data_IF_267806022752
#
_entry.id   IF_267806022752
#
_cell.length_a   1.000
_cell.length_b   1.000
_cell.length_c   1.000
_cell.angle_alpha   90.00
_cell.angle_beta   90.00
_cell.angle_gamma   90.00
#
_symmetry.space_group_name_H-M   'P 1'
#
loop_
_entity.id
_entity.type
_entity.pdbx_description
1 polymer ?
#
# COMPACT_ATOMS: atom_id res chain seq x y z
N UNK A 1 2.50 -6.52 19.57
CA UNK A 1 0.52 -5.93 19.53
C UNK A 1 0.12 -5.22 18.23
N UNK A 2 -0.16 -5.87 16.85
CA UNK A 2 -0.37 -5.18 15.94
C UNK A 2 -1.57 -4.37 16.47
N UNK A 3 -1.79 -2.89 16.48
CA UNK A 3 -2.56 -1.69 16.88
C UNK A 3 -3.39 -1.71 15.77
N UNK A 4 -5.20 -1.82 16.38
CA UNK A 4 -6.46 -1.90 15.47
C UNK A 4 -5.95 0.11 14.63
N UNK A 5 -6.15 -0.79 12.87
CA UNK A 5 -5.17 0.51 12.04
C UNK A 5 -6.42 0.77 11.31
N UNK A 6 -7.99 0.46 11.36
CA UNK A 6 -8.97 0.41 10.48
C UNK A 6 -10.32 1.21 10.94
N UNK A 7 -10.44 1.03 12.62
CA UNK A 7 -11.34 1.51 13.56
C UNK A 7 -12.19 2.67 13.30
N UNK A 8 -11.72 3.34 12.92
CA UNK A 8 -11.93 4.86 12.90
C UNK A 8 -12.17 5.49 11.21
N UNK A 9 -11.91 5.38 10.39
CA UNK A 9 -11.69 5.93 9.41
C UNK A 9 -11.95 6.03 8.04
N UNK A 10 -12.97 4.88 7.61
CA UNK A 10 -12.93 4.24 5.81
C UNK A 10 -14.38 4.22 5.94
N UNK A 11 -14.64 4.69 4.72
CA UNK A 11 -16.13 4.04 4.31
C UNK A 11 -16.26 3.03 4.19
N UNK A 12 -17.52 2.39 4.36
CA UNK A 12 -17.87 0.58 4.88
C UNK A 12 -17.33 0.04 3.06
N UNK A 13 -17.38 0.87 2.31
CA UNK A 13 -17.27 -0.44 1.15
C UNK A 13 -15.81 -0.75 0.37
N UNK A 14 -14.68 0.63 1.39
CA UNK A 14 -13.06 0.47 1.30
C UNK A 14 -13.26 -0.53 2.82
N UNK A 15 -13.59 -0.53 3.76
CA UNK A 15 -13.54 -1.61 4.36
C UNK A 15 -13.57 -2.63 4.41
N UNK A 16 -14.38 -3.22 3.21
CA UNK A 16 -14.73 -5.09 2.95
C UNK A 16 -13.28 -5.12 1.98
N UNK A 17 -12.75 -4.53 1.52
CA UNK A 17 -11.33 -5.36 1.40
C UNK A 17 -9.75 -5.30 1.71
N UNK A 18 -10.24 -4.03 2.82
CA UNK A 18 -8.98 -4.01 3.27
C UNK A 18 -8.71 -4.72 4.73
N UNK A 19 -7.70 -5.10 5.03
CA UNK A 19 -7.34 -6.09 6.27
C UNK A 19 -7.36 -4.80 7.67
N UNK A 20 -7.55 -5.16 8.61
CA UNK A 20 -7.22 -4.37 9.98
C UNK A 20 -6.02 -4.34 10.16
N UNK A 21 -5.53 -5.56 10.58
CA UNK A 21 -3.80 -5.40 10.62
C UNK A 21 -3.40 -5.51 9.79
N UNK A 22 -2.39 -5.79 9.95
CA UNK A 22 -0.71 -5.83 9.38
C UNK A 22 -0.54 -7.61 8.75
N UNK A 23 -0.76 -7.76 7.44
CA UNK A 23 -1.00 -8.98 7.08
C UNK A 23 0.57 -9.65 6.81
N UNK A 24 1.11 -9.95 8.43
CA UNK A 24 2.97 -9.76 8.64
C UNK A 24 3.13 -11.37 7.47
N UNK A 25 2.39 -12.24 7.49
CA UNK A 25 2.60 -13.56 6.73
C UNK A 25 3.02 -13.25 5.37
N UNK A 26 2.02 -12.27 4.93
CA UNK A 26 2.18 -12.14 3.05
C UNK A 26 3.24 -11.24 3.06
N UNK A 27 3.24 -10.13 3.87
CA UNK A 27 4.26 -8.84 4.01
C UNK A 27 5.67 -9.54 4.43
N UNK A 28 5.97 -10.52 5.12
CA UNK A 28 7.41 -11.51 5.08
C UNK A 28 7.87 -12.06 4.15
N UNK A 29 6.95 -12.50 3.52
CA UNK A 29 7.26 -13.25 1.70
C UNK A 29 8.12 -11.97 0.82
N UNK A 30 7.80 -10.47 0.97
CA UNK A 30 8.50 -9.44 0.54
C UNK A 30 10.03 -9.81 0.33
N UNK A 31 10.13 -9.18 -0.61
CA UNK A 31 11.89 -9.32 -0.97
C UNK A 31 12.22 -8.03 -0.42
N UNK A 32 13.80 -7.65 -0.51
CA UNK A 32 14.19 -6.24 0.69
C UNK A 32 13.82 -5.31 -0.91
N UNK A 33 13.68 -5.53 -2.43
CA UNK A 33 13.19 -4.27 -3.05
C UNK A 33 11.89 -4.17 -3.09
N UNK A 34 11.36 -4.79 -2.71
CA UNK A 34 9.79 -4.64 -2.76
C UNK A 34 9.42 -4.03 -1.53
N UNK A 35 10.20 -4.37 -0.40
CA UNK A 35 9.88 -3.72 1.11
C UNK A 35 10.59 -1.85 0.51
N UNK A 36 12.11 -2.20 -0.14
CA UNK A 36 12.33 -0.77 -0.55
C UNK A 36 11.10 -0.05 -1.23
N UNK A 37 10.68 -0.48 -2.22
CA UNK A 37 10.08 0.40 -3.02
C UNK A 37 8.68 0.83 -2.53
N UNK A 38 8.02 -0.21 -1.06
CA UNK A 38 7.07 0.72 -0.29
C UNK A 38 7.25 1.15 0.47
N UNK A 39 8.63 1.36 0.92
CA UNK A 39 9.04 3.21 1.96
C UNK A 39 8.89 3.80 1.02
N UNK A 40 9.79 3.97 -0.68
CA UNK A 40 9.78 4.87 -1.35
C UNK A 40 8.27 5.32 -2.04
N UNK A 41 7.52 4.37 -1.77
CA UNK A 41 5.83 4.94 -2.44
C UNK A 41 5.02 6.02 -0.95
N UNK A 42 5.78 5.17 0.24
CA UNK A 42 5.35 6.03 1.27
C UNK A 42 5.66 7.37 1.47
N UNK A 43 7.34 7.71 1.17
CA UNK A 43 7.67 9.14 0.80
C UNK A 43 6.91 9.71 -0.59
N UNK A 44 6.95 9.26 -1.64
CA UNK A 44 6.46 10.10 -2.44
C UNK A 44 5.09 10.24 -2.17
N UNK A 45 3.97 9.41 -1.43
CA UNK A 45 2.72 9.98 -1.23
C UNK A 45 2.44 11.08 -0.12
N UNK A 46 3.10 11.04 0.85
CA UNK A 46 3.61 11.75 2.02
C UNK A 46 4.00 13.78 0.91
N UNK A 47 4.70 13.10 0.35
CA UNK A 47 5.11 14.58 -0.03
C UNK A 47 4.02 15.33 -1.42
N UNK A 48 3.97 13.91 -2.35
CA UNK A 48 2.81 14.30 -3.23
C UNK A 48 1.21 14.50 -2.63
N UNK A 49 0.91 14.19 -2.10
CA UNK A 49 -0.59 14.27 -1.56
C UNK A 49 -1.49 13.74 -2.46
N UNK A 50 -1.51 12.84 -3.06
CA UNK A 50 -2.20 12.47 -4.40
C UNK A 50 -4.08 12.69 -4.30
N UNK A 51 -4.45 12.76 -5.33
CA UNK A 51 -6.37 13.03 -4.43
C UNK A 51 -6.52 12.11 -5.96
N UNK A 52 -7.48 11.20 -5.65
CA UNK A 52 -8.39 10.61 -6.22
C UNK A 52 -7.55 9.39 -6.75
N UNK A 53 -8.19 8.25 -7.68
CA UNK A 53 -7.56 6.87 -8.16
C UNK A 53 -6.32 7.33 -8.99
N UNK A 54 -6.64 7.94 -10.19
CA UNK A 54 -5.46 8.29 -11.50
C UNK A 54 -4.46 8.60 -10.79
N UNK A 55 -4.56 9.80 -9.67
CA UNK A 55 -3.64 10.32 -8.81
C UNK A 55 -2.38 9.57 -8.38
N UNK A 56 -3.63 8.57 -7.54
CA UNK A 56 -2.60 7.43 -7.07
C UNK A 56 -2.06 5.99 -8.27
N UNK A 57 -2.55 5.73 -8.81
CA UNK A 57 -2.55 4.80 -10.30
C UNK A 57 -0.98 5.65 -10.83
N UNK A 58 -0.93 6.55 -11.10
CA UNK A 58 0.09 7.46 -11.46
C UNK A 58 1.05 7.17 -10.46
N UNK A 59 0.93 7.52 -9.24
CA UNK A 59 2.26 7.26 -8.49
C UNK A 59 2.85 6.28 -8.00
N UNK A 60 1.83 5.16 -8.16
CA UNK A 60 2.57 3.65 -7.99
C UNK A 60 3.74 3.47 -8.93
N UNK A 61 3.14 3.81 -10.47
CA UNK A 61 3.83 3.39 -11.77
C UNK A 61 5.29 4.02 -11.57
N UNK A 62 5.08 5.07 -11.28
CA UNK A 62 6.37 6.37 -11.25
C UNK A 62 7.23 6.09 -9.71
N UNK A 63 6.55 5.11 -9.37
CA UNK A 63 7.65 5.10 -7.94
C UNK A 63 8.01 3.86 -8.65
N UNK A 64 7.46 2.69 -9.28
CA UNK A 64 7.68 1.15 -9.45
C UNK A 64 8.77 1.46 -10.53
N UNK A 65 8.40 2.47 -11.84
CA UNK A 65 9.85 3.30 -12.34
C UNK A 65 11.21 2.97 -11.69
N UNK A 66 11.26 3.83 -11.22
CA UNK A 66 12.32 4.54 -10.43
C UNK A 66 13.03 3.84 -9.35
N UNK A 67 11.84 3.00 -8.74
CA UNK A 67 12.57 1.86 -8.43
C UNK A 67 13.56 0.66 -8.99
N UNK A 68 13.06 0.43 -10.32
CA UNK A 68 13.59 -0.34 -11.13
C UNK A 68 12.41 -1.78 -10.73
N UNK A 69 11.02 -1.36 -10.16
CA UNK A 69 10.83 -2.66 -10.11
C UNK A 69 9.44 -2.91 -11.14
N UNK A 70 9.13 -4.42 -11.60
CA UNK A 70 8.32 -4.25 -12.74
C UNK A 70 6.69 -3.86 -11.94
N UNK A 71 6.23 -3.72 -12.47
CA UNK A 71 4.66 -3.23 -12.16
C UNK A 71 3.90 -4.46 -11.51
N UNK A 72 4.24 -5.60 -12.00
CA UNK A 72 3.36 -7.02 -11.36
C UNK A 72 3.91 -6.97 -10.23
N UNK A 73 5.29 -6.95 -9.83
CA UNK A 73 5.68 -6.72 -8.18
C UNK A 73 5.20 -5.94 -7.47
N UNK A 74 5.34 -4.46 -7.94
CA UNK A 74 4.65 -3.47 -7.11
C UNK A 74 3.35 -3.61 -6.85
N UNK A 75 2.31 -4.07 -7.89
CA UNK A 75 0.83 -3.84 -7.40
C UNK A 75 1.26 -4.88 -6.30
N UNK A 76 1.73 -6.04 -7.02
CA UNK A 76 1.66 -7.64 -5.61
C UNK A 76 1.96 -7.29 -4.51
N UNK A 77 2.91 -6.66 -4.34
CA UNK A 77 3.65 -6.09 -2.89
C UNK A 77 2.68 -4.88 -1.86
N UNK A 78 1.81 -4.41 -2.86
CA UNK A 78 1.01 -3.34 -2.40
C UNK A 78 -0.19 -4.22 -1.78
N UNK A 79 -0.75 -5.28 -3.16
CA UNK A 79 -1.77 -5.89 -2.37
C UNK A 79 -1.59 -6.86 -1.12
N UNK A 80 -0.20 -6.91 -1.18
CA UNK A 80 0.43 -8.14 0.35
C UNK A 80 0.18 -7.47 1.71
N UNK A 81 0.28 -5.82 1.33
CA UNK A 81 0.61 -5.44 2.50
C UNK A 81 -1.10 -4.45 3.00
N UNK A 82 -2.39 -4.25 1.91
CA UNK A 82 -3.06 -3.87 2.20
C UNK A 82 -4.29 -5.16 2.82
N UNK A 83 -4.07 -6.69 1.76
CA UNK A 83 -5.18 -7.08 1.53
C UNK A 83 -4.79 -8.75 1.55
N UNK A 84 -3.11 -8.74 1.89
CA UNK A 84 -2.87 -10.31 2.71
C UNK A 84 -2.75 -11.06 1.31
N UNK A 85 -2.86 -10.47 0.39
CA UNK A 85 -2.71 -11.59 -0.98
C UNK A 85 -2.38 -10.46 -2.07
N UNK A 86 -1.52 -11.38 -3.05
CA UNK A 86 -0.91 -10.60 -4.41
C UNK A 86 -1.84 -9.97 -5.24
N UNK A 87 -3.40 -10.04 -5.25
CA UNK A 87 -3.79 -9.59 -6.34
C UNK A 87 -5.06 -8.91 -5.82
N UNK A 88 -6.17 -8.22 -6.31
CA UNK A 88 -6.72 -6.91 -6.19
C UNK A 88 -7.41 -6.10 -7.04
N UNK A 89 -8.37 -4.88 -6.32
CA UNK A 89 -9.24 -4.33 -7.48
C UNK A 89 -8.39 -3.26 -7.74
N UNK A 90 -8.18 -2.24 -8.57
CA UNK A 90 -7.48 -1.05 -9.25
C UNK A 90 -6.69 -0.32 -8.34
N UNK A 91 -5.16 -0.77 -7.60
CA UNK A 91 -5.17 -0.13 -6.60
C UNK A 91 -4.31 1.16 -6.34
N UNK A 92 -5.16 2.22 -7.43
CA UNK A 92 -5.03 3.79 -7.42
C UNK A 92 -6.33 3.98 -6.87
N UNK A 93 -7.46 3.42 -6.81
CA UNK A 93 -9.08 3.66 -6.61
C UNK A 93 -9.16 3.05 -5.23
N UNK A 94 -7.89 2.05 -5.09
CA UNK A 94 -7.83 1.36 -3.66
C UNK A 94 -7.71 2.00 -2.33
N UNK A 95 -6.62 2.88 -3.11
CA UNK A 95 -5.95 4.00 -2.30
C UNK A 95 -6.24 5.20 -2.08
N UNK A 96 -7.41 5.32 -3.40
CA UNK A 96 -8.13 6.87 -3.01
C UNK A 96 -8.94 6.88 -1.85
N UNK A 97 -9.55 5.83 -1.81
CA UNK A 97 -10.98 5.46 -0.80
C UNK A 97 -10.22 5.37 0.61
N UNK A 98 -9.56 5.31 0.89
CA UNK A 98 -8.74 5.23 2.20
C UNK A 98 -7.86 6.52 2.74
N UNK A 99 -8.23 6.52 3.94
CA UNK A 99 -7.16 8.36 4.69
C UNK A 99 -5.93 8.54 3.68
N UNK A 100 -5.21 9.22 3.61
CA UNK A 100 -3.76 9.23 3.16
C UNK A 100 -3.06 8.97 3.87
N UNK A 101 -3.14 9.28 5.34
CA UNK A 101 -2.34 9.37 6.45
C UNK A 101 -2.42 7.94 6.62
N UNK A 102 -3.33 6.92 6.53
CA UNK A 102 -3.37 5.42 6.67
C UNK A 102 -2.79 4.72 6.05
N UNK A 103 -2.84 5.26 4.69
CA UNK A 103 -2.11 4.45 3.82
C UNK A 103 -0.43 4.80 3.80
N UNK A 104 0.19 5.74 3.98
CA UNK A 104 1.39 6.48 4.11
C UNK A 104 1.99 5.25 5.44
N UNK A 105 1.17 5.22 6.66
CA UNK A 105 1.42 4.72 7.71
C UNK A 105 1.77 2.85 7.09
N UNK A 106 0.85 2.02 7.04
CA UNK A 106 0.67 1.09 6.45
C UNK A 106 1.91 0.51 5.32
N UNK A 107 2.09 1.57 4.39
CA UNK A 107 3.46 1.36 3.24
C UNK A 107 4.65 1.58 4.18
N UNK A 108 4.96 2.17 5.02
CA UNK A 108 5.73 2.19 6.35
C UNK A 108 5.77 1.30 7.06
N UNK A 109 4.71 0.91 7.70
CA UNK A 109 4.43 -0.59 8.30
C UNK A 109 5.20 -2.29 7.52
N UNK A 110 4.73 -1.95 6.33
CA UNK A 110 4.98 -3.53 5.58
C UNK A 110 6.83 -3.16 5.56
N UNK A 111 6.59 -2.03 4.54
CA UNK A 111 8.49 -1.77 4.50
C UNK A 111 9.30 -2.24 5.91
N UNK A 112 8.96 -1.98 6.85
CA UNK A 112 10.12 -2.64 7.94
C UNK A 112 9.74 -3.64 9.07
N UNK A 113 8.57 -4.45 8.83
CA UNK A 113 8.58 -5.88 8.59
C UNK A 113 10.18 -6.42 8.67
N UNK A 114 10.46 -7.56 9.37
CA UNK A 114 11.77 -8.86 8.83
C UNK A 114 10.94 -9.48 8.77
#
# INVERSE_FOLDING_TARGET
>A
AAKHWLADYAPDEARIAVRDDLPADAVRELSAQERAWLLALADAADAAKPTGGEAWQSLIFSAAKEGGLQPVRAFASLYAAFLGRTNGPRAGWLLAALDPALVVTRLRAAAAIQ
#
